data_IF_093180764884
#
_entry.id   IF_093180764884
#
_cell.length_a   1.000
_cell.length_b   1.000
_cell.length_c   1.000
_cell.angle_alpha   90.00
_cell.angle_beta   90.00
_cell.angle_gamma   90.00
#
_symmetry.space_group_name_H-M   'P 1'
#
loop_
_entity.id
_entity.type
_entity.pdbx_description
1 polymer ?
#
# COMPACT_ATOMS: atom_id res chain seq x y z
N UNK A 1 10.34 -3.45 -16.20
CA UNK A 1 9.87 -4.24 -15.07
C UNK A 1 9.37 -4.09 -13.64
N UNK A 2 8.06 -3.75 -13.34
CA UNK A 2 7.87 -3.74 -12.26
C UNK A 2 8.41 -4.59 -11.32
N UNK A 3 9.55 -4.24 -9.95
CA UNK A 3 10.05 -5.19 -9.20
C UNK A 3 9.14 -5.18 -8.00
N UNK A 4 9.21 -6.56 -7.77
CA UNK A 4 8.21 -7.02 -6.83
C UNK A 4 8.65 -6.10 -4.92
N UNK A 5 9.65 -5.12 -5.26
CA UNK A 5 9.49 -4.66 -4.02
C UNK A 5 8.91 -3.42 -4.50
N UNK A 6 9.08 -2.63 -5.27
CA UNK A 6 8.27 -1.50 -6.51
C UNK A 6 7.04 -1.29 -6.24
N UNK A 7 6.13 -2.88 -6.24
CA UNK A 7 5.38 -3.26 -6.13
C UNK A 7 4.77 -3.07 -4.25
N UNK A 8 5.21 -4.09 -3.67
CA UNK A 8 5.03 -3.90 -2.47
C UNK A 8 4.97 -2.62 -1.41
N UNK A 9 5.82 -1.75 -2.19
CA UNK A 9 5.99 -0.48 -1.52
C UNK A 9 4.65 0.48 -1.86
N UNK A 10 4.70 0.35 -3.28
CA UNK A 10 3.28 1.15 -3.80
C UNK A 10 2.02 0.58 -2.79
N UNK A 11 1.57 -0.81 -2.71
CA UNK A 11 0.55 -1.24 -1.72
C UNK A 11 0.71 -1.23 -0.88
N UNK A 12 1.42 -1.32 -0.16
CA UNK A 12 1.79 -0.86 1.40
C UNK A 12 1.62 1.25 1.36
N UNK A 13 2.05 1.59 0.97
CA UNK A 13 1.43 2.89 0.77
C UNK A 13 -0.02 3.47 0.76
N UNK A 14 -0.76 3.03 -0.18
CA UNK A 14 -2.13 3.34 -0.78
C UNK A 14 -3.05 2.40 0.66
N UNK A 15 -2.59 0.83 0.92
CA UNK A 15 -3.04 0.51 2.04
C UNK A 15 -3.07 1.04 3.37
N UNK A 16 -1.98 1.97 3.95
CA UNK A 16 -1.65 2.63 4.90
C UNK A 16 -2.75 4.06 4.57
N UNK A 17 -2.48 4.56 3.31
CA UNK A 17 -3.89 5.47 3.22
C UNK A 17 -5.25 4.94 3.56
N UNK A 18 -5.75 3.77 2.61
CA UNK A 18 -6.98 3.29 2.91
C UNK A 18 -7.00 2.63 4.36
N UNK A 19 -6.55 2.77 5.56
CA UNK A 19 -6.38 2.26 6.62
C UNK A 19 -6.45 3.17 7.67
N UNK A 20 -6.21 5.03 6.81
CA UNK A 20 -6.68 6.04 7.52
C UNK A 20 -8.04 6.60 7.12
N UNK A 21 -8.19 6.78 5.85
CA UNK A 21 -9.16 7.14 5.20
C UNK A 21 -9.94 5.60 4.77
N UNK A 22 -10.90 5.01 5.17
CA UNK A 22 -12.14 4.22 5.14
C UNK A 22 -12.28 4.56 3.96
N UNK A 23 -13.39 5.15 3.87
CA UNK A 23 -14.38 5.68 3.05
C UNK A 23 -14.08 6.43 1.28
N UNK A 24 -12.41 6.59 1.74
CA UNK A 24 -11.60 7.37 0.28
C UNK A 24 -11.98 6.09 -0.79
N UNK A 25 -12.80 6.17 -1.77
CA UNK A 25 -13.21 4.84 -3.39
C UNK A 25 -11.94 4.82 -3.56
N UNK A 26 -11.53 5.90 -4.34
CA UNK A 26 -10.24 6.59 -5.17
C UNK A 26 -9.34 5.64 -4.62
N UNK A 27 -8.98 5.69 -3.57
CA UNK A 27 -8.06 4.38 -2.82
C UNK A 27 -7.83 3.39 -2.58
N UNK A 28 -9.08 2.61 -2.76
CA UNK A 28 -10.11 1.31 -2.13
C UNK A 28 -9.67 0.56 -3.47
N UNK A 29 -9.83 1.63 -4.66
CA UNK A 29 -9.64 1.22 -6.26
C UNK A 29 -8.30 0.83 -6.76
N UNK A 30 -7.48 2.02 -6.35
CA UNK A 30 -6.19 1.92 -6.46
C UNK A 30 -5.46 0.52 -5.85
N UNK A 31 -6.09 0.35 -4.16
CA UNK A 31 -5.72 -0.90 -3.47
C UNK A 31 -5.72 -2.10 -4.22
N UNK A 32 -6.93 -2.08 -4.68
CA UNK A 32 -7.26 -3.55 -5.60
C UNK A 32 -6.17 -3.75 -6.71
N UNK A 33 -6.20 -2.89 -7.14
CA UNK A 33 -5.30 -3.01 -8.77
C UNK A 33 -3.47 -3.12 -8.07
N UNK A 34 -3.34 -2.85 -7.23
CA UNK A 34 -2.26 -3.38 -6.42
C UNK A 34 -2.03 -4.76 -6.00
N UNK A 35 -3.05 -5.38 -5.08
CA UNK A 35 -3.54 -6.28 -5.52
C UNK A 35 -3.93 -7.58 -6.38
N UNK A 36 -3.93 -7.46 -7.38
CA UNK A 36 -4.08 -7.95 -8.58
C UNK A 36 -2.30 -8.17 -9.00
N UNK A 37 -1.26 -6.80 -9.13
CA UNK A 37 -0.25 -6.74 -9.82
C UNK A 37 0.28 -7.71 -8.17
N UNK A 38 0.06 -7.98 -7.33
CA UNK A 38 0.68 -8.64 -6.30
C UNK A 38 0.46 -10.34 -6.65
N UNK A 39 -0.44 -10.86 -6.99
CA UNK A 39 -0.95 -12.09 -7.46
C UNK A 39 -0.65 -12.01 -9.00
N UNK A 40 -0.05 -11.35 -9.23
CA UNK A 40 0.61 -11.72 -10.90
C UNK A 40 2.42 -12.02 -10.73
N UNK A 41 2.34 -11.54 -9.31
CA UNK A 41 3.68 -11.96 -9.17
C UNK A 41 3.88 -12.72 -8.05
N UNK A 42 2.64 -13.72 -8.11
CA UNK A 42 2.41 -15.17 -7.33
C UNK A 42 3.12 -14.36 -6.09
N UNK A 43 3.12 -13.47 -5.16
CA UNK A 43 2.90 -13.13 -4.00
C UNK A 43 1.67 -13.80 -2.84
N UNK A 44 2.12 -14.30 -2.04
CA UNK A 44 0.71 -14.55 -1.14
C UNK A 44 1.09 -14.44 0.82
N UNK A 45 -0.17 -14.78 1.15
CA UNK A 45 0.37 -14.80 2.87
C UNK A 45 1.08 -13.31 3.34
N UNK A 46 1.00 -12.45 2.90
CA UNK A 46 1.33 -11.01 3.14
C UNK A 46 1.11 -10.33 4.66
N UNK A 47 2.17 -10.43 5.21
CA UNK A 47 1.98 -10.36 7.08
C UNK A 47 2.70 -8.59 6.78
N UNK A 48 1.76 -7.75 7.34
CA UNK A 48 2.91 -6.35 7.87
C UNK A 48 2.48 -6.29 9.29
N UNK A 49 4.11 -6.05 9.67
CA UNK A 49 4.35 -5.46 11.10
C UNK A 49 5.12 -4.29 10.88
N UNK A 50 4.73 -2.98 11.90
CA UNK A 50 5.45 -1.88 11.77
C UNK A 50 6.10 -0.91 13.40
N UNK A 51 6.89 -0.74 13.13
CA UNK A 51 7.60 0.02 14.62
C UNK A 51 7.83 1.12 14.40
N UNK A 52 8.31 2.27 15.04
CA UNK A 52 8.39 3.60 15.23
C UNK A 52 9.71 4.31 13.82
N UNK A 53 10.14 3.30 12.84
CA UNK A 53 10.71 3.54 11.89
C UNK A 53 10.70 3.44 10.57
N UNK A 54 10.26 1.84 11.07
CA UNK A 54 9.95 0.68 9.61
C UNK A 54 9.09 0.24 9.84
N UNK A 55 8.66 0.15 8.64
CA UNK A 55 7.38 -1.12 8.33
C UNK A 55 8.56 -2.55 7.63
N UNK A 56 7.71 -3.32 8.14
CA UNK A 56 8.42 -5.27 8.08
C UNK A 56 7.28 -6.03 7.11
N UNK A 57 7.27 -6.17 5.95
CA UNK A 57 6.86 -7.27 5.08
C UNK A 57 7.14 -8.46 4.84
N UNK A 58 6.66 -9.50 5.64
CA UNK A 58 7.04 -11.12 5.04
C UNK A 58 5.54 -11.35 3.92
N UNK A 59 6.22 -12.36 2.96
CA UNK A 59 5.42 -12.50 2.29
C UNK A 59 6.29 -14.02 1.66
N UNK A 60 5.19 -14.92 1.25
CA UNK A 60 5.48 -15.99 0.15
C UNK A 60 5.43 -15.75 -1.40
N UNK A 61 6.79 -16.14 -2.09
CA UNK A 61 6.20 -16.32 -3.46
C UNK A 61 7.04 -17.68 -4.05
N UNK A 62 5.55 -18.28 -4.12
CA UNK A 62 6.03 -19.71 -4.20
C UNK A 62 6.54 -20.27 -3.28
N UNK A 63 7.14 -21.24 -3.11
CA UNK A 63 7.72 -22.23 -1.41
C UNK A 63 8.40 -21.48 -0.82
N UNK A 64 8.91 -20.13 -1.55
CA UNK A 64 9.71 -19.11 -0.27
C UNK A 64 9.00 -18.20 0.28
N UNK A 65 9.74 -17.87 1.48
CA UNK A 65 9.42 -16.98 2.60
C UNK A 65 10.68 -15.77 2.23
N UNK A 66 9.85 -14.63 2.11
CA UNK A 66 10.53 -13.80 1.95
C UNK A 66 10.15 -12.69 2.71
N UNK A 67 11.65 -11.60 3.08
CA UNK A 67 11.20 -10.57 4.10
C UNK A 67 11.34 -8.91 3.46
N UNK A 68 11.03 -8.42 3.30
CA UNK A 68 11.84 -7.17 2.85
C UNK A 68 10.75 -5.80 4.19
N UNK A 69 11.80 -4.39 4.31
CA UNK A 69 11.46 -3.59 4.87
C UNK A 69 11.40 -2.27 4.13
N UNK A 70 10.40 -1.25 4.27
CA UNK A 70 10.00 0.38 4.31
C UNK A 70 10.48 1.07 5.49
N UNK A 71 11.09 2.68 5.12
CA UNK A 71 11.11 3.53 5.78
C UNK A 71 9.70 3.83 6.29
N UNK A 72 9.20 4.08 7.90
CA UNK A 72 7.98 4.40 7.46
C UNK A 72 7.59 5.61 7.44
N UNK A 73 8.26 6.58 7.52
CA UNK A 73 8.55 8.23 7.06
C UNK A 73 7.94 8.20 5.04
N UNK A 74 8.70 6.90 4.11
CA UNK A 74 8.49 6.67 2.87
C UNK A 74 7.11 6.22 2.67
N UNK A 75 6.61 5.38 3.38
CA UNK A 75 5.30 4.74 2.88
C UNK A 75 4.22 6.08 4.07
N UNK A 76 4.30 6.61 5.02
CA UNK A 76 3.43 7.35 5.17
C UNK A 76 3.41 8.90 4.72
N UNK A 77 4.43 9.40 3.55
CA UNK A 77 4.63 10.38 3.32
C UNK A 77 3.50 10.88 2.25
N UNK A 78 2.56 9.56 1.53
CA UNK A 78 1.01 9.95 0.88
C UNK A 78 0.31 10.30 1.77
N UNK A 79 -0.22 9.50 2.87
CA UNK A 79 -1.05 9.44 4.08
C UNK A 79 -0.72 11.46 4.57
N UNK A 80 0.49 11.82 4.90
CA UNK A 80 1.36 12.82 5.38
C UNK A 80 0.73 14.11 4.33
N UNK A 81 1.11 14.01 2.55
CA UNK A 81 0.61 15.02 2.04
C UNK A 81 -0.82 15.09 1.97
N UNK A 82 -1.82 14.17 2.29
CA UNK A 82 -2.86 14.28 2.33
C UNK A 82 -3.57 15.17 3.42
N UNK A 83 -2.99 14.83 4.35
CA UNK A 83 -3.35 15.48 5.93
C UNK A 83 -2.87 17.04 5.58
N UNK A 84 -1.97 16.97 4.81
CA UNK A 84 -1.37 18.30 5.17
C UNK A 84 -2.74 19.46 4.05
N UNK A 85 -2.87 19.03 2.63
CA UNK A 85 -3.47 19.50 1.79
C UNK A 85 -4.73 18.63 1.44
N UNK A 86 -5.68 18.05 2.34
CA UNK A 86 -6.99 17.64 2.18
C UNK A 86 -7.60 18.36 1.15
N UNK A 87 -7.96 19.04 0.94
CA UNK A 87 -9.07 19.82 -0.21
C UNK A 87 -8.05 19.36 -1.53
N UNK A 88 -7.10 18.51 -1.57
CA UNK A 88 -6.33 18.58 -3.15
C UNK A 88 -7.00 17.22 -3.21
N UNK A 89 -7.19 16.67 -2.00
CA UNK A 89 -7.34 14.78 -2.25
C UNK A 89 -9.58 14.51 -1.89
N UNK A 90 -10.02 15.57 -2.33
CA UNK A 90 -11.40 15.30 -2.00
C UNK A 90 -11.74 13.79 -2.25
N UNK A 91 -12.44 13.10 -1.83
CA UNK A 91 -13.05 12.13 -2.71
C UNK A 91 -14.27 12.68 -3.06
N UNK A 92 -14.22 12.13 -4.43
CA UNK A 92 -15.61 12.37 -5.35
C UNK A 92 -16.20 11.37 -5.39
N UNK A 93 -16.98 11.08 -5.29
CA UNK A 93 -18.65 9.68 -5.52
C UNK A 93 -18.61 10.00 -6.95
N UNK A 94 -18.24 8.76 -7.26
CA UNK A 94 -18.40 8.76 -9.15
C UNK A 94 -19.88 8.70 -8.80
N UNK A 95 -20.82 9.73 -9.99
CA UNK A 95 -22.12 10.05 -10.06
C UNK A 95 -22.33 8.21 -10.86
N UNK A 96 -23.09 7.81 -10.27
CA UNK A 96 -24.03 6.93 -11.01
C UNK A 96 -24.50 7.16 -12.23
#
# INVERSE_FOLDING_TARGET
>A
MKSVQDTLYNWLTIKVVCDARPDDTAARDTLHLFEEMLADLNLSNIEVTTDVVMYYVSYQQGEETKNTRFPRELIEVMLQQINHEPEKYENYPIEE
#
